data_IF_659191888066
#
_entry.id   IF_659191888066
#
_cell.length_a   1.000
_cell.length_b   1.000
_cell.length_c   1.000
_cell.angle_alpha   90.00
_cell.angle_beta   90.00
_cell.angle_gamma   90.00
#
_symmetry.space_group_name_H-M   'P 1'
#
loop_
_entity.id
_entity.type
_entity.pdbx_description
1 polymer ?
#
# COMPACT_ATOMS: atom_id res chain seq x y z
N UNK A 1 -17.34 -1.13 10.57
CA UNK A 1 -15.79 -0.66 11.30
C UNK A 1 -15.04 -0.81 9.64
N UNK A 2 -14.00 -0.28 9.93
CA UNK A 2 -13.01 -0.27 8.64
C UNK A 2 -12.27 -1.89 8.40
N UNK A 3 -12.12 -2.15 7.00
CA UNK A 3 -11.53 -3.52 6.82
C UNK A 3 -10.05 -3.22 7.47
N UNK A 4 -9.28 -4.19 8.08
CA UNK A 4 -8.02 -4.38 8.88
C UNK A 4 -7.76 -5.42 8.04
N UNK A 5 -8.17 -6.38 7.82
CA UNK A 5 -7.89 -8.07 7.54
C UNK A 5 -7.71 -7.90 5.59
N UNK A 6 -6.54 -7.51 4.93
CA UNK A 6 -6.26 -8.18 3.43
C UNK A 6 -5.42 -9.04 3.28
N UNK A 7 -5.55 -9.93 4.25
CA UNK A 7 -4.93 -11.65 4.02
C UNK A 7 -6.01 -12.28 2.91
N UNK A 8 -5.29 -12.83 2.31
CA UNK A 8 -5.72 -14.36 1.54
C UNK A 8 -5.40 -16.04 2.04
N UNK A 9 -6.17 -16.79 2.24
CA UNK A 9 -5.73 -18.08 2.67
C UNK A 9 -5.39 -18.57 0.88
N UNK A 10 -4.00 -19.32 0.91
CA UNK A 10 -3.39 -20.04 -0.65
C UNK A 10 -2.91 -21.26 0.30
N UNK A 11 -3.78 -21.93 -0.24
CA UNK A 11 -3.92 -23.22 -0.63
C UNK A 11 -2.70 -23.61 -0.62
N UNK A 12 -1.51 -23.30 -1.37
CA UNK A 12 -0.07 -23.93 -1.83
C UNK A 12 0.62 -22.74 -0.72
N UNK A 13 0.78 -21.86 -0.44
CA UNK A 13 1.74 -21.14 0.34
C UNK A 13 1.14 -20.80 2.03
N UNK A 14 -0.23 -21.00 2.16
CA UNK A 14 -0.56 -20.57 3.60
C UNK A 14 -1.44 -19.08 3.28
N UNK A 15 -1.30 -18.03 4.36
CA UNK A 15 -2.24 -16.53 4.70
C UNK A 15 -0.81 -16.31 4.14
N UNK A 16 -1.33 -14.65 3.17
CA UNK A 16 -0.36 -14.28 2.88
C UNK A 16 -1.24 -12.88 2.53
N UNK A 17 -0.81 -11.57 2.64
CA UNK A 17 -1.26 -10.42 2.30
C UNK A 17 -1.07 -9.45 3.50
N UNK A 18 -1.90 -8.49 3.42
CA UNK A 18 -1.15 -7.31 5.05
C UNK A 18 -2.72 -7.41 5.88
N UNK A 19 -2.46 -7.56 6.57
CA UNK A 19 -2.97 -7.80 8.59
C UNK A 19 -2.34 -6.74 9.00
N UNK A 20 -3.84 -5.42 9.44
CA UNK A 20 -3.18 -4.27 10.22
C UNK A 20 -2.97 -4.27 11.42
N UNK A 21 -2.34 -3.71 12.17
CA UNK A 21 -2.60 -4.45 13.70
C UNK A 21 -3.42 -3.08 14.17
N UNK A 22 -3.90 -2.17 13.79
CA UNK A 22 -4.83 -1.16 13.80
C UNK A 22 -5.27 -0.11 13.38
N UNK A 23 -6.15 0.94 13.03
CA UNK A 23 -6.42 2.11 12.17
C UNK A 23 -5.15 2.72 12.09
N UNK A 24 -4.42 3.08 13.02
CA UNK A 24 -3.57 3.74 12.74
C UNK A 24 -2.19 3.84 12.10
N UNK A 25 -1.60 2.64 11.96
CA UNK A 25 -1.10 1.86 11.13
C UNK A 25 -1.43 1.73 9.74
N UNK A 26 -2.84 1.54 9.15
CA UNK A 26 -3.34 1.63 8.15
C UNK A 26 -3.50 2.91 7.55
N UNK A 27 -3.64 4.02 8.57
CA UNK A 27 -4.11 5.29 7.99
C UNK A 27 -2.35 5.72 7.37
N UNK A 28 -1.66 5.65 8.38
CA UNK A 28 -0.36 5.61 8.06
C UNK A 28 0.18 5.27 6.60
N UNK A 29 0.04 3.70 6.50
CA UNK A 29 0.46 3.62 4.91
C UNK A 29 -0.60 3.78 3.98
N UNK A 30 -1.83 4.35 4.47
CA UNK A 30 -2.47 4.51 3.02
C UNK A 30 -2.14 5.96 2.78
N UNK A 31 -1.62 6.60 3.77
CA UNK A 31 -0.86 7.81 3.70
C UNK A 31 0.02 8.44 2.76
N UNK A 32 1.07 7.04 2.94
CA UNK A 32 2.36 6.74 2.70
C UNK A 32 2.31 6.37 1.04
N UNK A 33 1.28 5.43 0.81
CA UNK A 33 0.61 5.09 -0.47
C UNK A 33 0.16 6.23 -1.48
N UNK A 34 -0.61 6.87 -0.55
CA UNK A 34 -1.24 8.41 -1.48
C UNK A 34 0.03 9.04 -1.85
N UNK A 35 1.17 9.59 -1.15
CA UNK A 35 1.93 10.22 -1.92
C UNK A 35 2.29 10.04 -3.16
N UNK A 36 2.92 10.82 -4.58
CA UNK A 36 3.18 10.24 -5.58
C UNK A 36 4.66 10.30 -5.46
N UNK A 37 5.17 11.53 -5.10
CA UNK A 37 6.87 11.32 -4.65
C UNK A 37 7.14 10.10 -3.81
N UNK A 38 6.76 9.17 -3.25
CA UNK A 38 7.30 7.87 -2.99
C UNK A 38 7.45 6.77 -4.08
N UNK A 39 6.75 6.80 -5.29
CA UNK A 39 6.84 6.42 -6.09
C UNK A 39 7.95 6.59 -7.29
N UNK A 40 8.43 5.00 -7.54
CA UNK A 40 9.85 5.08 -8.43
C UNK A 40 9.75 5.94 -9.40
N UNK A 41 10.66 7.21 -10.16
CA UNK A 41 10.32 7.58 -10.77
C UNK A 41 10.01 9.13 -10.51
N UNK A 42 9.35 9.65 -9.51
CA UNK A 42 8.37 10.68 -9.55
C UNK A 42 9.30 11.31 -8.19
N UNK A 43 9.74 11.31 -7.56
CA UNK A 43 10.41 11.46 -6.14
C UNK A 43 11.86 12.34 -6.43
N UNK A 44 12.48 13.90 -5.66
CA UNK A 44 12.89 14.43 -6.13
C UNK A 44 14.33 14.10 -5.06
N UNK A 45 14.28 13.11 -4.10
CA UNK A 45 15.19 12.90 -2.95
C UNK A 45 15.17 13.33 -2.61
N UNK A 46 13.99 14.58 -1.80
CA UNK A 46 13.97 15.55 -0.15
C UNK A 46 13.63 14.12 0.67
N UNK A 47 13.00 13.80 1.00
CA UNK A 47 12.89 12.49 1.41
C UNK A 47 13.92 11.09 1.48
N UNK A 48 13.92 10.87 2.49
CA UNK A 48 14.11 9.03 2.77
C UNK A 48 13.52 7.99 1.78
N UNK A 49 12.43 8.10 1.64
CA UNK A 49 11.05 7.82 1.04
C UNK A 49 10.66 8.06 -0.40
N UNK A 50 11.14 9.28 -0.42
CA UNK A 50 11.40 9.51 -2.19
C UNK A 50 11.70 8.37 -3.19
N UNK A 51 11.13 7.88 -4.15
CA UNK A 51 11.23 6.91 -4.97
C UNK A 51 11.75 5.44 -4.75
N UNK A 52 10.62 5.53 -3.53
CA UNK A 52 10.89 4.10 -2.39
C UNK A 52 10.01 2.93 -2.77
N UNK A 53 8.82 3.08 -3.81
CA UNK A 53 7.99 2.61 -3.97
C UNK A 53 7.07 2.27 -5.53
N UNK A 54 6.46 1.24 -5.68
CA UNK A 54 6.09 1.07 -6.61
C UNK A 54 4.97 0.13 -6.88
N UNK A 55 3.29 -0.14 -7.14
CA UNK A 55 2.60 -0.80 -7.11
C UNK A 55 2.29 -1.42 -8.48
N UNK A 56 2.19 -2.64 -8.53
CA UNK A 56 2.42 -3.71 -9.34
C UNK A 56 0.65 -4.14 -10.00
N UNK A 57 -0.28 -4.55 -11.01
CA UNK A 57 -0.57 -5.72 -10.94
C UNK A 57 -0.02 -6.16 -12.04
N UNK A 58 0.33 -7.61 -12.09
CA UNK A 58 1.60 -8.36 -13.02
C UNK A 58 0.11 -9.61 -13.75
N UNK A 59 0.39 -9.74 -14.81
CA UNK A 59 -0.33 -10.89 -15.78
C UNK A 59 0.05 -12.17 -15.46
N UNK A 60 0.19 -12.25 -14.54
CA UNK A 60 1.20 -13.88 -13.95
C UNK A 60 -0.16 -14.88 -14.30
N UNK A 61 -1.23 -14.73 -14.29
CA UNK A 61 -2.20 -15.63 -14.76
C UNK A 61 -2.13 -16.43 -16.29
N UNK A 62 -1.59 -15.30 -17.21
CA UNK A 62 -1.08 -15.72 -18.68
C UNK A 62 -0.04 -17.06 -18.43
N UNK A 63 0.50 -16.96 -17.31
CA UNK A 63 1.70 -18.12 -17.19
C UNK A 63 1.55 -18.81 -16.06
N UNK A 64 0.19 -19.27 -15.88
CA UNK A 64 -0.41 -20.21 -15.11
C UNK A 64 -0.51 -20.06 -13.54
N UNK A 65 -0.70 -18.81 -13.44
CA UNK A 65 -1.07 -18.60 -11.99
C UNK A 65 -2.72 -18.50 -12.21
N UNK A 66 -2.95 -18.37 -10.52
CA UNK A 66 -4.33 -18.75 -10.72
C UNK A 66 -5.39 -17.45 -10.85
N UNK A 67 -4.61 -16.34 -10.69
CA UNK A 67 -5.25 -14.98 -10.82
C UNK A 67 -4.18 -14.01 -11.13
N UNK A 68 -4.52 -12.68 -11.98
CA UNK A 68 -3.56 -11.78 -11.30
C UNK A 68 -2.97 -11.63 -10.03
N UNK A 69 -1.63 -11.06 -10.21
CA UNK A 69 -0.99 -10.53 -8.08
C UNK A 69 -0.82 -9.01 -8.50
N UNK A 70 -1.25 -8.59 -7.20
CA UNK A 70 -1.26 -6.93 -6.98
C UNK A 70 0.12 -7.12 -6.28
N UNK A 71 1.04 -6.35 -6.50
CA UNK A 71 2.03 -6.21 -5.93
C UNK A 71 2.67 -5.11 -5.13
N UNK A 72 3.48 -4.37 -3.54
CA UNK A 72 4.26 -3.85 -3.40
C UNK A 72 5.38 -4.00 -3.72
N UNK A 73 6.49 -3.42 -4.57
CA UNK A 73 7.54 -3.20 -4.74
C UNK A 73 8.01 -2.00 -3.58
N UNK A 74 9.29 -2.22 -3.15
CA UNK A 74 9.97 -1.62 -1.98
C UNK A 74 11.41 -1.26 -2.16
N UNK A 75 12.19 -0.20 -2.69
CA UNK A 75 13.39 -0.06 -2.93
C UNK A 75 14.31 0.60 -2.14
N UNK A 76 14.31 0.78 -0.75
CA UNK A 76 14.72 1.35 -0.09
C UNK A 76 15.09 0.50 1.30
N UNK A 77 15.93 0.98 2.19
CA UNK A 77 16.34 -0.37 3.39
C UNK A 77 15.25 -0.66 4.12
N UNK A 78 15.34 -1.80 4.58
CA UNK A 78 14.73 -2.65 4.69
C UNK A 78 14.26 -2.00 6.68
N UNK A 79 15.27 -1.47 7.47
CA UNK A 79 14.83 -0.92 8.28
C UNK A 79 14.00 0.18 8.63
N UNK A 80 14.44 0.96 7.74
CA UNK A 80 13.35 2.11 7.27
C UNK A 80 12.04 1.40 7.39
N UNK A 81 11.85 0.92 6.03
CA UNK A 81 10.38 0.15 6.32
C UNK A 81 10.07 -0.57 7.80
N UNK A 82 10.84 -1.23 8.17
CA UNK A 82 10.07 -1.52 9.74
C UNK A 82 9.99 -0.43 10.39
N UNK A 83 10.86 0.40 10.60
CA UNK A 83 10.64 1.10 11.73
C UNK A 83 9.38 2.72 11.74
N UNK A 84 8.86 2.19 10.42
CA UNK A 84 7.81 3.74 9.64
C UNK A 84 7.28 2.93 9.62
N UNK A 85 6.79 1.26 8.92
CA UNK A 85 5.86 1.05 7.92
C UNK A 85 5.70 -0.76 8.47
N UNK A 86 6.05 -0.91 9.95
CA UNK A 86 5.77 -2.16 10.28
C UNK A 86 4.96 -2.84 9.40
N UNK A 87 3.15 -2.77 9.29
CA UNK A 87 2.59 -3.81 8.58
C UNK A 87 3.01 -4.30 7.27
N UNK A 88 3.69 -3.51 6.72
CA UNK A 88 4.32 -3.62 5.32
C UNK A 88 5.63 -4.67 5.06
N UNK A 89 6.35 -3.61 6.19
CA UNK A 89 7.40 -5.02 6.63
C UNK A 89 6.97 -6.31 7.18
N UNK A 90 5.89 -6.50 7.87
CA UNK A 90 5.71 -7.98 8.46
C UNK A 90 4.83 -8.68 7.56
N UNK A 91 4.42 -8.13 6.37
CA UNK A 91 4.02 -8.51 5.03
C UNK A 91 4.47 -8.90 4.01
N UNK A 92 6.06 -8.53 4.32
CA UNK A 92 6.84 -8.53 2.89
C UNK A 92 7.44 -10.02 2.58
N UNK A 93 8.44 -9.94 1.83
CA UNK A 93 8.66 -11.17 1.16
C UNK A 93 10.19 -10.71 0.53
N UNK A 94 11.22 -11.27 0.43
CA UNK A 94 12.44 -11.26 -0.64
C UNK A 94 11.64 -10.85 -1.99
N UNK A 95 12.68 -9.74 -2.07
CA UNK A 95 12.49 -9.37 -3.74
C UNK A 95 13.09 -9.72 -4.77
N UNK A 96 13.29 -9.91 -6.09
CA UNK A 96 13.72 -10.56 -7.00
C UNK A 96 14.50 -9.60 -7.73
N UNK A 97 15.95 -10.49 -7.94
CA UNK A 97 16.88 -9.93 -8.43
C UNK A 97 17.78 -8.39 -7.44
N UNK A 98 18.59 -7.92 -7.91
CA UNK A 98 19.63 -7.41 -7.18
C UNK A 98 18.40 -5.71 -6.92
N UNK A 99 17.61 -5.22 -7.39
CA UNK A 99 17.31 -3.82 -7.70
C UNK A 99 16.00 -3.66 -7.01
N UNK A 100 14.90 -5.13 -6.06
CA UNK A 100 13.95 -4.74 -5.36
C UNK A 100 14.73 -5.20 -4.26
N UNK A 101 13.96 -4.37 -3.07
CA UNK A 101 14.53 -5.19 -2.01
C UNK A 101 13.55 -5.66 -1.06
N UNK A 102 12.65 -5.58 -1.43
CA UNK A 102 11.27 -6.26 -1.16
C UNK A 102 10.18 -6.23 -1.46
N UNK A 103 8.97 -7.65 -1.37
CA UNK A 103 7.56 -7.22 -2.03
C UNK A 103 6.67 -7.51 -1.07
N UNK A 104 5.60 -6.73 -1.02
CA UNK A 104 4.53 -7.18 -0.60
C UNK A 104 3.40 -7.11 -1.10
N UNK A 105 3.08 -8.89 -1.09
CA UNK A 105 1.89 -9.42 -2.08
C UNK A 105 0.86 -9.33 -1.51
N UNK A 106 -0.21 -8.11 -2.06
CA UNK A 106 -1.70 -8.22 -1.42
C UNK A 106 -2.84 -7.82 -2.39
N UNK A 107 -3.68 -8.80 -3.21
CA UNK A 107 -4.84 -8.46 -4.04
C UNK A 107 -6.11 -7.77 -3.15
N UNK A 108 -5.99 -7.89 -1.98
CA UNK A 108 -7.29 -7.48 -1.66
C UNK A 108 -7.06 -6.10 -1.22
N UNK A 109 -5.55 -5.68 -0.54
CA UNK A 109 -5.32 -4.19 0.01
C UNK A 109 -5.58 -3.38 -1.41
N UNK A 110 -4.62 -3.66 -2.54
CA UNK A 110 -4.48 -3.09 -3.20
C UNK A 110 -6.08 -2.68 -4.39
N UNK A 111 -6.21 -3.39 -4.68
CA UNK A 111 -7.68 -3.86 -5.70
C UNK A 111 -8.93 -2.98 -4.54
N UNK A 112 -8.56 -2.85 -3.18
CA UNK A 112 -9.41 -1.98 -1.87
C UNK A 112 -9.07 -0.45 -2.17
N UNK A 113 -7.69 -0.28 -2.53
CA UNK A 113 -6.85 0.93 -2.99
C UNK A 113 -7.46 1.69 -4.21
N UNK A 114 -7.94 0.82 -5.08
CA UNK A 114 -8.07 1.23 -6.27
C UNK A 114 -10.29 1.44 -6.14
N UNK A 115 -10.61 0.86 -5.59
CA UNK A 115 -12.11 0.54 -5.51
C UNK A 115 -12.88 1.64 -4.79
N UNK A 116 -11.59 1.74 -3.42
CA UNK A 116 -12.63 2.83 -2.33
C UNK A 116 -11.59 4.26 -2.63
N UNK A 117 -10.40 4.05 -2.65
CA UNK A 117 -9.55 5.61 -2.68
C UNK A 117 -9.55 5.80 -3.92
N UNK A 118 -10.30 5.59 -4.84
CA UNK A 118 -9.47 5.91 -6.28
C UNK A 118 -8.48 5.94 -6.65
N UNK A 119 -7.56 4.50 -6.54
CA UNK A 119 -6.16 4.81 -7.22
C UNK A 119 -6.52 4.17 -8.18
N UNK A 120 -5.58 5.14 -9.57
CA UNK A 120 -5.42 4.69 -10.88
C UNK A 120 -4.66 3.15 -11.38
N UNK A 121 -5.25 3.18 -12.25
CA UNK A 121 -4.17 1.95 -13.28
C UNK A 121 -4.51 2.04 -14.59
N UNK A 122 -2.70 2.38 -14.68
CA UNK A 122 -2.14 2.39 -15.98
C UNK A 122 -2.00 1.29 -16.70
N UNK A 123 -2.97 0.52 -17.85
CA UNK A 123 -1.92 -0.78 -18.84
C UNK A 123 -0.48 -0.44 -19.29
N UNK A 124 -0.14 -0.85 -19.34
CA UNK A 124 1.36 -1.18 -20.02
C UNK A 124 2.01 -2.82 -20.37
N UNK A 125 -0.10 -3.63 -20.76
CA UNK A 125 0.75 -4.77 -20.85
C UNK A 125 0.67 -6.15 -20.41
N UNK A 126 1.58 -6.41 -20.08
CA UNK A 126 1.99 -7.91 -19.21
C UNK A 126 1.85 -7.18 -17.64
N UNK A 127 2.25 -6.07 -17.38
CA UNK A 127 2.22 -5.32 -16.03
C UNK A 127 1.43 -4.09 -15.94
N UNK A 128 0.47 -3.88 -15.11
CA UNK A 128 0.05 -2.86 -14.90
C UNK A 128 0.51 -1.93 -13.74
N UNK A 129 0.37 -0.66 -13.81
CA UNK A 129 0.84 0.02 -12.74
C UNK A 129 -0.49 0.81 -11.99
N UNK A 130 -0.33 1.12 -10.53
CA UNK A 130 -1.05 1.62 -9.76
C UNK A 130 -0.37 2.85 -9.01
N UNK A 131 -1.15 4.10 -9.51
CA UNK A 131 -0.94 5.03 -8.52
C UNK A 131 -1.72 5.85 -8.32
N UNK A 132 -1.24 6.36 -7.09
CA UNK A 132 -2.80 7.73 -6.26
C UNK A 132 -3.11 8.62 -7.07
N UNK A 133 -4.20 9.02 -6.92
CA UNK A 133 -4.86 10.05 -7.68
C UNK A 133 -4.45 11.06 -6.23
N UNK A 134 -5.84 12.29 -6.17
CA UNK A 134 -5.40 13.67 -5.82
C UNK A 134 -5.48 13.56 -3.91
N UNK A 135 -4.57 13.99 -3.48
CA UNK A 135 -4.31 13.37 -1.81
C UNK A 135 -5.60 13.94 -1.08
N UNK A 136 -6.19 14.91 -1.79
CA UNK A 136 -6.92 15.53 -0.77
C UNK A 136 -9.02 15.10 -1.09
N UNK A 137 -8.62 14.33 -2.05
CA UNK A 137 -9.90 12.98 -2.57
C UNK A 137 -9.87 11.59 -2.05
N UNK A 138 -8.35 11.28 -1.06
CA UNK A 138 -8.12 10.16 -0.58
C UNK A 138 -8.74 10.22 0.77
N UNK A 139 -7.84 11.53 1.31
CA UNK A 139 -7.71 11.98 2.56
C UNK A 139 -9.42 12.16 3.05
N UNK A 140 -10.08 12.79 2.25
CA UNK A 140 -12.08 12.84 2.59
C UNK A 140 -12.38 11.45 2.15
N UNK A 141 -12.47 10.54 1.71
CA UNK A 141 -13.27 9.09 1.42
C UNK A 141 -12.73 8.49 2.70
N UNK A 142 -11.30 8.56 3.19
CA UNK A 142 -10.53 8.02 4.49
C UNK A 142 -11.43 8.57 5.64
N UNK A 143 -11.77 9.69 5.65
CA UNK A 143 -12.79 10.63 6.46
C UNK A 143 -13.76 9.76 6.44
N UNK A 144 -14.64 10.09 5.66
CA UNK A 144 -16.07 9.72 5.56
C UNK A 144 -16.04 8.31 5.78
N UNK A 145 -14.97 7.25 5.55
CA UNK A 145 -15.07 5.37 6.06
C UNK A 145 -15.09 5.78 7.31
N UNK A 146 -14.35 6.48 7.96
CA UNK A 146 -14.75 6.85 9.70
C UNK A 146 -15.63 7.43 10.52
N UNK A 147 -16.50 8.30 9.65
CA UNK A 147 -17.71 8.76 10.62
C UNK A 147 -18.68 7.72 10.93
N UNK A 148 -19.21 7.65 11.74
CA UNK A 148 -20.16 6.91 12.51
C UNK A 148 -19.52 5.21 12.85
N UNK A 149 -18.40 5.09 12.39
CA UNK A 149 -17.13 3.85 13.01
C UNK A 149 -16.58 4.03 14.35
N UNK A 150 -16.36 5.33 14.16
CA UNK A 150 -15.48 5.21 15.29
C UNK A 150 -15.47 6.52 16.39
N UNK A 151 -14.67 7.25 17.16
CA UNK A 151 -15.11 8.65 17.73
C UNK A 151 -14.49 9.66 16.98
N UNK A 152 -14.86 10.86 17.27
CA UNK A 152 -13.89 12.04 16.70
C UNK A 152 -12.88 11.91 17.17
N UNK A 153 -12.21 11.34 17.91
CA UNK A 153 -10.79 11.60 18.87
C UNK A 153 -9.77 10.41 17.83
N UNK A 154 -10.56 9.51 17.49
CA UNK A 154 -10.21 8.17 16.92
C UNK A 154 -9.87 9.03 15.36
N UNK A 155 -10.92 9.53 14.74
CA UNK A 155 -10.88 9.87 13.56
C UNK A 155 -9.30 11.20 13.43
N UNK A 156 -9.25 11.99 14.25
CA UNK A 156 -8.42 13.12 14.36
C UNK A 156 -7.32 12.45 14.52
N UNK A 157 -6.88 11.41 15.38
CA UNK A 157 -5.72 10.40 15.51
C UNK A 157 -5.30 9.46 14.19
N UNK A 158 -6.74 9.17 13.30
CA UNK A 158 -5.99 8.63 12.15
C UNK A 158 -5.89 9.23 11.15
N UNK A 159 -6.59 10.66 10.79
CA UNK A 159 -5.89 11.74 10.11
C UNK A 159 -4.35 11.93 10.30
N UNK A 160 -4.52 12.34 11.09
CA UNK A 160 -2.46 12.58 11.52
C UNK A 160 -1.79 11.53 11.38
N UNK A 161 -2.31 10.63 11.71
CA UNK A 161 -1.08 9.22 11.27
C UNK A 161 -0.70 9.23 9.60
N UNK A 162 -2.08 9.05 8.92
CA UNK A 162 -2.13 9.87 7.26
C UNK A 162 -0.97 10.94 6.86
N UNK A 163 -1.70 11.84 7.57
CA UNK A 163 -0.39 12.78 7.66
C UNK A 163 1.17 12.58 7.51
N UNK A 164 1.25 12.17 8.67
CA UNK A 164 2.71 11.38 8.93
C UNK A 164 3.18 10.28 8.02
N UNK A 165 2.27 9.24 7.35
CA UNK A 165 2.54 8.57 6.56
C UNK A 165 3.27 8.89 5.38
N UNK A 166 2.30 10.05 4.51
CA UNK A 166 2.20 11.09 3.52
C UNK A 166 3.60 11.90 3.86
N UNK A 167 3.58 12.74 4.67
CA UNK A 167 5.30 13.07 5.21
C UNK A 167 6.88 12.35 4.84
N UNK A 168 6.47 10.75 5.04
CA UNK A 168 7.59 10.01 5.35
C UNK A 168 8.56 10.67 3.81
#
# INVERSE_FOLDING_TARGET
MINLDFTTDNPRWGESGIAFTNLFEYAKTLGFLSNIRHYDGYGDNTTKFDNSISIHIEGNHVDGAWAKECRIHYYKDMELLNSHLYDLWNASSAGRGDAITCRINSNKYINHLIAEYDFSVYDAGYSSNVFPNERERIISRFEQQLIGETTERNILSAINNFNIGWEL
#
